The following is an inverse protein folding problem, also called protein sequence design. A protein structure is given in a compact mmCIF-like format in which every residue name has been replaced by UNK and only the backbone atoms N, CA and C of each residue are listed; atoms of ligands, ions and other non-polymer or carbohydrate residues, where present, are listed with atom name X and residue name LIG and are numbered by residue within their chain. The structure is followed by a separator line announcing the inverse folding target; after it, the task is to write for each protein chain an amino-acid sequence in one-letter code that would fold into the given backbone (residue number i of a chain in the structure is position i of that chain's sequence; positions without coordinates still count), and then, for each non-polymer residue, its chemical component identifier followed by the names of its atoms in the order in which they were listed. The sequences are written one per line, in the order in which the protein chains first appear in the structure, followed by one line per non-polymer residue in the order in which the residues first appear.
data_IF_829520457234
#
_entry.id   IF_829520457234
#
_cell.length_a   1.000
_cell.length_b   1.000
_cell.length_c   1.000
_cell.angle_alpha   90.00
_cell.angle_beta   90.00
_cell.angle_gamma   90.00
#
_symmetry.space_group_name_H-M   'P 1'
#
loop_
_entity.id
_entity.type
_entity.pdbx_description
1 polymer ?
#
# COMPACT_ATOMS: atom_id res chain seq x y z
N UNK A 1 4.20 10.53 -6.58
CA UNK A 1 3.92 11.76 -5.92
C UNK A 1 5.31 12.29 -5.03
N UNK A 2 4.93 14.07 -5.43
CA UNK A 2 6.25 14.61 -4.20
C UNK A 2 5.55 15.51 -3.27
N UNK A 3 6.59 15.22 -1.85
CA UNK A 3 5.98 15.92 -1.16
C UNK A 3 7.12 16.72 -0.40
N UNK A 4 6.81 17.85 0.24
CA UNK A 4 7.98 18.16 1.21
C UNK A 4 8.69 17.64 2.75
N UNK A 5 9.56 17.56 3.15
CA UNK A 5 9.28 16.95 4.66
C UNK A 5 8.44 17.73 5.53
N UNK A 6 8.36 19.24 5.17
CA UNK A 6 7.29 19.84 6.32
C UNK A 6 5.91 19.18 6.15
N UNK A 7 5.10 19.08 4.65
CA UNK A 7 4.30 18.18 4.54
C UNK A 7 3.97 17.12 5.01
N UNK A 8 4.73 16.09 4.79
CA UNK A 8 5.22 14.91 5.65
C UNK A 8 5.26 15.01 7.15
N UNK A 9 5.71 15.41 7.68
CA UNK A 9 5.55 16.40 9.37
C UNK A 9 4.57 16.47 9.79
N UNK A 10 3.74 17.13 8.59
CA UNK A 10 2.00 17.88 9.23
C UNK A 10 1.14 16.20 9.26
N UNK A 11 1.60 15.52 7.96
CA UNK A 11 0.27 14.32 8.02
C UNK A 11 0.74 13.10 9.27
N UNK A 12 2.28 12.91 9.30
CA UNK A 12 2.50 12.16 10.55
C UNK A 12 2.32 12.88 12.07
N UNK A 13 2.69 14.14 12.41
CA UNK A 13 2.49 15.07 13.35
C UNK A 13 3.74 14.42 14.31
N UNK A 14 5.05 15.03 13.00
CA UNK A 14 6.15 15.09 13.39
C UNK A 14 6.84 16.34 13.58
N UNK A 15 8.00 16.34 14.65
CA UNK A 15 8.69 17.39 14.70
C UNK A 15 9.66 17.31 13.61
N UNK A 16 9.68 18.47 12.85
CA UNK A 16 10.94 19.05 11.91
C UNK A 16 12.38 19.73 12.65
N UNK A 17 13.91 19.24 12.17
CA UNK A 17 14.67 19.27 12.61
C UNK A 17 15.64 19.19 11.02
N UNK A 18 16.18 20.53 10.74
CA UNK A 18 16.78 20.67 9.15
C UNK A 18 15.51 20.80 8.36
N UNK A 19 16.22 21.21 7.38
CA UNK A 19 15.47 21.73 5.90
C UNK A 19 14.13 21.17 5.45
N UNK A 20 13.01 21.58 5.81
CA UNK A 20 11.40 21.26 5.55
C UNK A 20 11.29 21.44 4.56
N UNK A 21 11.59 21.97 3.48
CA UNK A 21 11.90 22.08 1.73
C UNK A 21 12.40 21.04 1.30
N UNK A 22 12.72 20.40 1.70
CA UNK A 22 13.57 18.84 0.49
C UNK A 22 12.07 17.89 0.98
N UNK A 23 12.22 18.17 -1.05
CA UNK A 23 11.13 16.93 -1.18
C UNK A 23 11.73 15.20 -1.41
N UNK A 24 10.61 14.42 -0.90
CA UNK A 24 10.03 13.05 -0.83
C UNK A 24 9.89 12.23 -1.91
N UNK A 25 10.25 11.57 -3.08
CA UNK A 25 9.22 10.89 -3.28
C UNK A 25 9.56 9.42 -4.05
N UNK A 26 10.58 8.89 -3.01
CA UNK A 26 10.44 7.38 -2.63
C UNK A 26 10.64 7.30 -0.90
N UNK A 27 10.73 5.86 -0.53
CA UNK A 27 10.92 5.29 0.24
C UNK A 27 11.82 3.93 0.57
N UNK A 28 12.95 4.13 1.29
CA UNK A 28 14.15 2.90 1.08
C UNK A 28 15.12 2.55 2.41
N UNK A 29 15.34 1.25 2.24
CA UNK A 29 15.86 1.30 3.89
C UNK A 29 17.64 2.22 3.80
N UNK A 30 17.50 2.69 5.18
CA UNK A 30 19.04 3.01 5.67
C UNK A 30 20.01 3.73 5.09
N UNK A 31 19.87 2.31 4.90
CA UNK A 31 21.81 1.60 3.96
C UNK A 31 21.64 1.54 2.55
N UNK A 32 20.81 1.69 1.92
CA UNK A 32 20.32 1.87 0.34
C UNK A 32 19.76 3.34 -0.13
N UNK A 33 19.41 4.22 0.65
CA UNK A 33 18.99 5.30 0.51
C UNK A 33 20.07 6.03 -0.16
N UNK A 34 18.80 6.76 -1.01
CA UNK A 34 19.27 7.86 -2.18
C UNK A 34 18.92 8.85 -1.74
N UNK A 35 19.11 9.84 -2.78
CA UNK A 35 18.79 11.48 -2.98
C UNK A 35 17.26 11.48 -3.12
N UNK A 36 16.00 12.26 -2.65
CA UNK A 36 14.75 12.13 -2.57
C UNK A 36 14.22 11.41 -1.89
N UNK A 37 15.09 10.30 -1.05
CA UNK A 37 14.36 8.89 -0.44
C UNK A 37 14.02 9.55 0.89
N UNK A 38 13.02 8.93 1.70
CA UNK A 38 12.68 8.51 3.02
C UNK A 38 12.76 7.29 3.40
N UNK A 39 13.62 7.24 4.52
CA UNK A 39 14.02 6.23 5.67
C UNK A 39 13.66 6.71 6.57
N UNK A 40 14.06 5.69 7.47
CA UNK A 40 13.72 5.58 8.87
C UNK A 40 15.09 4.87 10.09
N UNK A 41 14.53 5.32 11.35
CA UNK A 41 15.51 4.54 12.26
C UNK A 41 15.14 3.96 13.28
N UNK A 42 14.76 2.62 12.90
CA UNK A 42 13.73 2.03 14.20
C UNK A 42 14.55 1.24 15.11
N UNK A 43 15.51 0.92 14.41
CA UNK A 43 16.49 -0.13 15.41
C UNK A 43 18.09 1.03 15.85
N UNK A 44 18.17 1.07 16.91
CA UNK A 44 19.59 1.40 17.50
C UNK A 44 20.71 0.60 17.06
N UNK A 45 21.20 -0.77 16.38
CA UNK A 45 21.82 -1.22 15.98
C UNK A 45 22.31 -0.57 14.69
N UNK A 46 21.38 0.04 14.16
CA UNK A 46 21.45 1.02 12.55
C UNK A 46 21.81 2.61 12.76
N UNK A 47 21.78 2.92 13.82
CA UNK A 47 22.52 4.01 13.95
C UNK A 47 23.75 4.97 13.67
N UNK A 48 24.62 4.29 13.11
CA UNK A 48 25.99 4.53 12.05
C UNK A 48 25.49 5.00 10.89
N UNK A 49 24.29 4.27 10.30
CA UNK A 49 24.01 4.80 8.91
C UNK A 49 23.61 5.75 9.19
N UNK A 50 22.77 6.28 10.23
CA UNK A 50 22.51 7.83 9.97
C UNK A 50 23.26 8.69 9.54
N UNK A 51 24.69 8.51 10.07
CA UNK A 51 25.60 9.29 9.70
C UNK A 51 26.12 9.40 7.89
N UNK A 52 25.63 8.49 7.34
CA UNK A 52 26.49 8.07 5.82
C UNK A 52 25.36 7.60 5.23
N UNK A 53 24.01 7.98 5.52
CA UNK A 53 22.59 7.75 4.45
C UNK A 53 22.83 8.82 3.49
N UNK A 54 22.38 8.47 2.20
CA UNK A 54 21.92 9.12 1.37
C UNK A 54 20.69 9.88 1.28
N UNK A 55 19.87 9.27 2.03
CA UNK A 55 18.20 9.63 2.67
C UNK A 55 18.40 11.23 2.83
N UNK A 56 17.59 11.83 2.00
CA UNK A 56 17.01 13.35 2.46
C UNK A 56 16.71 13.31 3.43
N UNK A 57 15.28 12.68 4.27
CA UNK A 57 14.53 12.68 5.20
C UNK A 57 14.56 11.75 6.34
N UNK A 58 15.14 11.50 6.91
CA UNK A 58 15.02 10.30 8.50
C UNK A 58 13.72 10.38 8.94
N UNK A 59 12.99 9.64 9.38
CA UNK A 59 12.14 8.93 10.44
C UNK A 59 13.02 9.01 12.10
N UNK A 60 13.31 9.34 13.30
CA UNK A 60 13.87 8.98 13.94
C UNK A 60 12.82 9.32 15.38
N UNK A 61 13.53 8.29 16.26
CA UNK A 61 12.48 8.59 17.99
C UNK A 61 12.54 9.76 17.82
N UNK A 62 11.96 10.64 18.97
CA UNK A 62 11.68 12.33 19.71
C UNK A 62 12.58 11.72 20.82
N UNK A 63 12.59 11.08 21.03
CA UNK A 63 14.37 11.21 22.23
C UNK A 63 16.10 11.04 21.39
N UNK A 64 15.99 11.09 20.20
CA UNK A 64 17.11 10.69 19.25
C UNK A 64 17.73 12.04 18.99
N UNK A 65 19.11 12.26 19.54
CA UNK A 65 20.13 13.12 19.71
C UNK A 65 21.55 12.65 18.90
N UNK A 66 21.97 13.59 17.53
CA UNK A 66 22.22 12.66 16.86
C UNK A 66 23.90 13.49 17.72
N UNK A 67 24.50 12.26 17.70
CA UNK A 67 26.50 12.69 18.21
C UNK A 67 27.27 13.43 17.23
N UNK A 68 27.20 13.57 16.20
CA UNK A 68 27.60 14.39 14.70
C UNK A 68 26.57 15.02 13.65
N UNK A 69 26.95 15.69 12.96
CA UNK A 69 26.12 16.63 12.27
C UNK A 69 25.76 15.39 11.32
N UNK A 70 24.25 15.83 11.15
CA UNK A 70 23.34 14.84 9.87
C UNK A 70 23.31 15.65 9.06
N UNK A 71 23.31 14.99 7.23
CA UNK A 71 23.06 15.53 6.23
C UNK A 71 21.41 15.65 5.85
N UNK A 72 20.73 14.61 6.48
CA UNK A 72 19.35 14.24 6.23
C UNK A 72 18.31 15.34 6.89
N UNK A 73 17.62 16.05 6.40
CA UNK A 73 16.18 16.16 7.37
C UNK A 73 15.32 15.29 8.10
N UNK A 74 15.73 15.56 9.53
CA UNK A 74 15.34 14.41 10.60
C UNK A 74 13.29 14.99 10.76
N UNK A 75 12.53 13.98 10.68
CA UNK A 75 11.25 13.94 11.44
C UNK A 75 11.31 13.56 12.37
N UNK A 76 10.59 14.17 13.93
CA UNK A 76 10.80 13.29 15.09
C UNK A 76 9.30 12.64 15.70
N UNK A 77 9.39 11.59 15.80
CA UNK A 77 8.17 10.66 15.50
C UNK A 77 8.40 9.86 16.94
N UNK A 78 7.41 9.51 17.52
CA UNK A 78 7.16 8.50 18.84
C UNK A 78 7.92 7.00 18.41
N UNK A 79 7.33 6.80 17.36
CA UNK A 79 7.52 5.33 16.85
C UNK A 79 7.58 5.10 15.42
N UNK A 80 9.70 5.26 14.60
CA UNK A 80 9.28 5.55 13.36
C UNK A 80 8.81 4.44 12.83
N UNK A 81 8.77 2.88 13.23
CA UNK A 81 8.28 2.04 12.51
C UNK A 81 7.09 1.77 12.32
N UNK A 82 5.95 2.08 13.47
CA UNK A 82 4.48 2.78 13.19
C UNK A 82 3.95 3.56 12.30
N UNK A 83 5.17 4.74 12.68
CA UNK A 83 4.38 6.08 11.50
C UNK A 83 4.81 5.38 9.96
N UNK A 84 6.17 4.59 9.80
CA UNK A 84 6.55 4.45 8.59
C UNK A 84 5.17 3.48 7.98
N UNK A 85 4.63 2.51 8.84
CA UNK A 85 3.44 1.35 8.58
C UNK A 85 2.11 2.47 8.35
N UNK A 86 1.60 3.39 8.95
CA UNK A 86 0.77 4.14 8.63
C UNK A 86 0.97 5.30 7.42
N UNK A 87 1.92 5.59 7.20
CA UNK A 87 2.35 6.00 5.74
C UNK A 87 2.35 5.12 4.67
N UNK A 88 2.73 3.92 4.41
CA UNK A 88 2.20 3.31 3.69
C UNK A 88 0.81 2.79 3.44
N UNK A 89 -0.11 2.36 4.63
CA UNK A 89 -0.97 2.69 4.23
C UNK A 89 -1.91 3.50 4.11
N UNK A 90 -1.68 4.77 4.60
CA UNK A 90 -2.09 6.16 3.88
C UNK A 90 -1.89 6.38 2.65
N UNK A 91 -0.80 5.67 1.72
CA UNK A 91 -0.47 6.20 0.25
C UNK A 91 -1.42 4.65 -0.60
N UNK A 92 -1.35 3.68 0.28
CA UNK A 92 -2.15 2.35 -0.50
C UNK A 92 -3.57 2.73 -0.54
N UNK A 93 -4.32 3.71 0.56
CA UNK A 93 -5.41 4.07 0.34
C UNK A 93 -5.78 5.20 -0.51
N UNK A 94 -4.98 6.07 -1.16
CA UNK A 94 -4.79 6.93 -1.84
C UNK A 94 -4.53 6.58 -3.42
N UNK A 95 -4.29 5.44 -3.44
CA UNK A 95 -4.30 4.72 -4.64
C UNK A 95 -5.72 4.78 -5.71
N UNK A 96 -5.83 5.00 -6.71
CA UNK A 96 -7.42 5.42 -7.87
C UNK A 96 -8.42 4.07 -7.08
N UNK A 97 -9.18 4.04 -6.56
CA UNK A 97 -9.87 2.80 -6.41
C UNK A 97 -10.65 2.59 -7.83
N UNK A 98 -10.17 1.16 -8.54
CA UNK A 98 -10.95 0.76 -9.86
C UNK A 98 -11.90 0.18 -9.10
N UNK A 99 -13.04 0.47 -9.91
CA UNK A 99 -14.23 0.02 -10.05
C UNK A 99 -15.34 -0.21 -11.57
N UNK A 100 -15.94 -0.89 -11.70
CA UNK A 100 -16.66 -1.38 -12.86
C UNK A 100 -16.01 -2.27 -13.46
N UNK A 101 -16.69 -2.47 -14.56
CA UNK A 101 -16.49 -3.64 -15.54
C UNK A 101 -15.63 -3.52 -16.88
N UNK A 102 -14.55 -4.19 -17.04
CA UNK A 102 -14.21 -3.97 -18.46
C UNK A 102 -14.11 -4.94 -19.22
N UNK A 103 -13.89 -4.72 -20.76
CA UNK A 103 -14.70 -5.93 -21.76
C UNK A 103 -13.23 -6.49 -22.07
N UNK A 104 -12.97 -7.51 -22.92
CA UNK A 104 -14.51 -8.49 -22.93
C UNK A 104 -14.10 -9.40 -21.19
N UNK A 105 -15.51 -9.44 -20.37
CA UNK A 105 -15.42 -10.30 -19.79
C UNK A 105 -16.80 -11.53 -20.09
N UNK A 106 -16.51 -12.50 -19.30
CA UNK A 106 -17.57 -13.29 -19.35
C UNK A 106 -18.64 -14.03 -17.88
N UNK A 107 -19.78 -13.14 -18.10
CA UNK A 107 -20.54 -13.88 -16.78
C UNK A 107 -21.48 -14.30 -16.77
N UNK A 108 -22.12 -15.58 -16.29
CA UNK A 108 -23.01 -16.59 -16.30
C UNK A 108 -24.55 -15.63 -16.49
N UNK A 109 -25.46 -16.01 -17.10
CA UNK A 109 -26.72 -15.76 -16.89
C UNK A 109 -27.30 -15.59 -15.10
N UNK A 110 -28.26 -14.88 -14.89
CA UNK A 110 -28.60 -14.92 -13.56
C UNK A 110 -27.30 -14.51 -12.20
N UNK A 111 -26.18 -14.24 -12.63
CA UNK A 111 -25.08 -13.59 -12.11
C UNK A 111 -24.84 -12.43 -11.40
N UNK A 112 -25.48 -12.09 -10.52
CA UNK A 112 -26.00 -10.42 -10.04
C UNK A 112 -24.17 -9.63 -9.72
N UNK A 113 -23.81 -8.80 -10.15
CA UNK A 113 -22.71 -7.90 -9.95
C UNK A 113 -22.91 -6.83 -9.37
N UNK A 114 -22.64 -6.40 -7.85
CA UNK A 114 -22.39 -5.49 -7.16
C UNK A 114 -21.97 -4.10 -7.80
N UNK A 115 -22.85 -3.21 -7.94
CA UNK A 115 -22.21 -1.51 -8.26
C UNK A 115 -20.86 -1.24 -7.96
N UNK A 116 -20.11 -1.68 -6.96
CA UNK A 116 -19.15 -1.67 -6.35
C UNK A 116 -18.22 -2.45 -6.57
N UNK A 117 -17.91 -2.96 -7.90
CA UNK A 117 -17.35 -4.43 -8.24
C UNK A 117 -16.12 -4.02 -9.23
N UNK A 118 -14.96 -4.38 -8.78
CA UNK A 118 -13.91 -3.86 -10.11
C UNK A 118 -14.01 -5.59 -10.82
N UNK A 119 -14.34 -5.30 -12.52
CA UNK A 119 -13.98 -6.93 -12.60
C UNK A 119 -13.00 -6.43 -14.22
N UNK A 120 -11.78 -6.93 -13.97
CA UNK A 120 -10.64 -6.88 -15.24
C UNK A 120 -11.23 -7.95 -16.53
N UNK A 121 -10.77 -7.16 -17.07
CA UNK A 121 -11.04 -8.12 -18.62
C UNK A 121 -10.75 -9.14 -18.37
N UNK A 122 -10.93 -10.26 -19.41
CA UNK A 122 -10.33 -11.99 -19.98
C UNK A 122 -11.43 -12.69 -18.58
N UNK A 123 -11.96 -12.36 -17.67
CA UNK A 123 -12.09 -12.58 -16.41
C UNK A 123 -13.58 -13.59 -16.87
N UNK A 124 -13.90 -14.42 -16.35
CA UNK A 124 -15.01 -15.19 -16.43
C UNK A 124 -15.21 -15.92 -14.63
N UNK A 125 -16.59 -15.20 -14.82
CA UNK A 125 -17.47 -15.89 -13.89
C UNK A 125 -19.02 -16.60 -14.09
N UNK A 126 -18.55 -17.75 -13.32
CA UNK A 126 -19.67 -19.18 -13.36
C UNK A 126 -20.67 -19.24 -12.78
N UNK A 127 -21.47 -19.94 -13.19
CA UNK A 127 -23.27 -19.79 -12.96
C UNK A 127 -23.15 -19.88 -11.28
N UNK A 128 -24.07 -19.06 -10.74
CA UNK A 128 -24.69 -19.09 -9.53
C UNK A 128 -23.50 -18.35 -8.28
N UNK A 129 -22.25 -18.39 -9.18
CA UNK A 129 -21.63 -17.32 -8.39
C UNK A 129 -22.27 -16.36 -7.64
N UNK A 130 -21.81 -15.92 -6.37
CA UNK A 130 -21.86 -14.99 -5.54
C UNK A 130 -20.99 -13.83 -4.77
N UNK A 131 -20.81 -12.61 -5.40
CA UNK A 131 -19.75 -11.68 -4.93
C UNK A 131 -20.03 -10.61 -4.41
N UNK A 132 -19.37 -10.51 -3.34
CA UNK A 132 -19.79 -9.20 -2.21
C UNK A 132 -19.23 -7.77 -2.74
N UNK A 133 -19.65 -7.03 -1.89
CA UNK A 133 -19.74 -5.81 -2.13
C UNK A 133 -17.84 -5.36 -2.39
N UNK A 134 -17.58 -4.07 -2.79
CA UNK A 134 -16.29 -3.64 -3.07
C UNK A 134 -15.33 -4.93 -3.09
N UNK A 135 -15.63 -5.93 -4.37
CA UNK A 135 -14.65 -7.27 -4.60
C UNK A 135 -13.76 -6.24 -5.67
N UNK A 136 -12.61 -6.65 -5.56
CA UNK A 136 -12.14 -6.39 -6.65
C UNK A 136 -11.27 -7.98 -7.53
N UNK A 137 -11.42 -8.14 -8.43
CA UNK A 137 -11.10 -9.09 -9.31
C UNK A 137 -10.53 -8.70 -10.36
N UNK A 138 -9.14 -8.62 -10.70
CA UNK A 138 -8.52 -8.34 -11.74
C UNK A 138 -8.22 -9.13 -12.67
N UNK A 139 -7.70 -8.59 -13.64
CA UNK A 139 -7.50 -9.42 -15.22
C UNK A 139 -7.10 -10.88 -15.05
N UNK A 140 -7.94 -11.72 -16.12
CA UNK A 140 -7.49 -12.72 -16.46
C UNK A 140 -7.87 -14.08 -15.50
N UNK A 141 -9.00 -13.78 -14.52
CA UNK A 141 -9.40 -14.65 -12.96
C UNK A 141 -10.28 -14.96 -13.74
N UNK A 142 -10.65 -16.92 -13.03
CA UNK A 142 -11.25 -17.49 -13.45
C UNK A 142 -12.43 -17.98 -11.77
N UNK A 143 -13.09 -17.60 -11.99
CA UNK A 143 -14.28 -17.84 -10.82
C UNK A 143 -15.37 -19.03 -11.25
N UNK A 144 -14.99 -20.30 -10.80
CA UNK A 144 -16.31 -21.22 -11.09
C UNK A 144 -17.44 -21.02 -10.61
N UNK A 145 -18.68 -21.91 -11.23
CA UNK A 145 -20.06 -22.71 -10.54
C UNK A 145 -19.63 -22.41 -8.97
N UNK A 146 -20.80 -21.88 -8.66
CA UNK A 146 -21.25 -21.78 -7.21
C UNK A 146 -20.18 -20.78 -6.04
N UNK A 147 -18.98 -19.90 -6.73
CA UNK A 147 -17.94 -19.86 -6.24
C UNK A 147 -18.59 -18.52 -4.89
N UNK A 148 -18.79 -18.70 -3.71
CA UNK A 148 -19.07 -17.47 -3.04
C UNK A 148 -17.69 -16.65 -2.44
N UNK A 149 -17.55 -15.29 -3.03
CA UNK A 149 -16.68 -14.19 -2.56
C UNK A 149 -16.95 -13.03 -1.34
N UNK A 150 -16.37 -13.10 -0.26
CA UNK A 150 -16.71 -11.95 0.84
C UNK A 150 -16.58 -10.64 0.28
N UNK A 151 -16.88 -9.88 1.05
CA UNK A 151 -17.05 -8.23 0.80
C UNK A 151 -15.19 -8.37 1.11
N UNK A 152 -15.28 -6.94 0.27
CA UNK A 152 -13.49 -6.44 0.36
C UNK A 152 -12.72 -7.48 -0.21
N UNK A 153 -13.10 -8.61 -1.08
CA UNK A 153 -12.07 -9.45 -1.12
C UNK A 153 -11.27 -8.92 -2.85
N UNK A 154 -9.96 -8.85 -2.96
CA UNK A 154 -9.33 -8.82 -4.16
C UNK A 154 -8.28 -9.84 -4.23
N UNK A 155 -8.85 -10.53 -5.74
CA UNK A 155 -7.99 -11.43 -6.49
C UNK A 155 -7.56 -10.81 -7.11
N UNK A 156 -5.82 -10.70 -7.47
CA UNK A 156 -4.94 -10.38 -8.56
C UNK A 156 -5.20 -11.43 -9.63
N UNK A 157 -4.31 -10.48 -10.54
CA UNK A 157 -4.62 -11.35 -12.00
C UNK A 157 -4.26 -12.59 -12.00
N UNK A 158 -4.65 -13.27 -12.74
CA UNK A 158 -4.95 -14.66 -13.20
C UNK A 158 -5.21 -15.86 -11.89
N UNK A 159 -5.93 -15.60 -10.75
CA UNK A 159 -6.28 -16.44 -9.63
C UNK A 159 -7.15 -16.83 -10.69
N UNK A 160 -7.19 -18.39 -10.08
CA UNK A 160 -8.28 -19.05 -9.93
C UNK A 160 -9.24 -19.80 -9.01
N UNK A 161 -10.18 -19.77 -9.07
CA UNK A 161 -10.87 -20.32 -7.87
C UNK A 161 -12.25 -21.63 -8.56
N UNK A 162 -11.88 -22.82 -8.21
CA UNK A 162 -12.68 -23.55 -8.59
C UNK A 162 -13.97 -23.82 -8.16
N UNK A 163 -15.03 -24.30 -8.64
CA UNK A 163 -16.25 -24.44 -8.08
C UNK A 163 -16.45 -25.01 -7.13
N UNK A 164 -17.50 -24.00 -6.26
CA UNK A 164 -18.00 -24.54 -4.66
C UNK A 164 -17.10 -24.13 -3.41
N UNK A 165 -16.14 -23.31 -4.22
CA UNK A 165 -15.09 -22.82 -3.28
C UNK A 165 -16.03 -21.64 -2.68
N UNK A 166 -15.51 -21.38 -1.05
CA UNK A 166 -15.93 -20.34 -0.61
C UNK A 166 -14.60 -19.26 0.10
N UNK A 167 -14.64 -17.96 -0.45
CA UNK A 167 -13.29 -17.18 0.01
C UNK A 167 -14.36 -16.30 1.44
N UNK A 168 -13.57 -16.01 2.18
CA UNK A 168 -14.51 -15.11 3.28
C UNK A 168 -14.26 -13.49 2.54
N UNK A 169 -14.28 -12.74 3.90
CA UNK A 169 -14.09 -11.15 3.91
C UNK A 169 -13.02 -10.56 3.76
N UNK A 170 -12.28 -9.42 2.84
CA UNK A 170 -11.04 -8.89 3.36
C UNK A 170 -9.83 -9.89 2.79
N UNK A 171 -10.38 -10.58 2.06
CA UNK A 171 -9.11 -11.44 1.55
C UNK A 171 -8.54 -10.83 0.74
N UNK A 172 -7.23 -11.29 0.61
CA UNK A 172 -6.09 -11.11 -1.12
C UNK A 172 -5.64 -12.08 -1.29
N UNK A 173 -5.77 -12.16 -2.16
CA UNK A 173 -5.45 -13.72 -2.88
C UNK A 173 -4.28 -13.36 -4.11
N UNK A 174 -3.39 -14.10 -4.42
CA UNK A 174 -2.40 -13.43 -5.56
C UNK A 174 -2.37 -15.39 -6.28
N UNK A 175 -2.18 -15.25 -7.42
CA UNK A 175 -1.85 -16.60 -8.70
C UNK A 175 -0.63 -16.90 -8.22
#
# INVERSE_FOLDING_TARGET
MEITATQLATIIRGEIEGDGSVKISSYSKIEEAQEGSLSFLANPKYTHFVYTTKASVLLVRKDFVPEQPIKATLIKVDDPYATLAELLNLVQASAPVKFGVEQPVYVSDGVDLPKSIYLGAFSYIGKNAKIGENVKIYPQCYIGDGVVIGNNTTLYAGVKIYQGCVVGEKCILHS
#
